data_IF_127157384555
#
_entry.id   IF_127157384555
#
_cell.length_a   1.000
_cell.length_b   1.000
_cell.length_c   1.000
_cell.angle_alpha   90.00
_cell.angle_beta   90.00
_cell.angle_gamma   90.00
#
_symmetry.space_group_name_H-M   'P 1'
#
loop_
_entity.id
_entity.type
_entity.pdbx_description
1 polymer ?
#
# COMPACT_ATOMS: atom_id res chain seq x y z
N UNK A 1 -21.90 -12.82 12.45
CA UNK A 1 -22.29 -12.03 11.36
C UNK A 1 -20.81 -12.66 10.64
N UNK A 2 -20.65 -13.62 9.46
CA UNK A 2 -19.54 -13.58 8.56
C UNK A 2 -18.98 -12.23 7.99
N UNK A 3 -18.06 -12.20 8.46
CA UNK A 3 -16.87 -11.14 7.95
C UNK A 3 -16.75 -11.14 6.36
N UNK A 4 -17.62 -10.22 5.41
CA UNK A 4 -16.99 -10.60 3.63
C UNK A 4 -16.52 -9.48 3.60
N UNK A 5 -15.31 -10.09 2.79
CA UNK A 5 -14.20 -8.99 2.04
C UNK A 5 -14.39 -8.78 0.44
N UNK A 6 -14.46 -7.79 0.09
CA UNK A 6 -14.76 -7.79 -1.17
C UNK A 6 -13.79 -8.15 -2.39
N UNK A 7 -12.44 -8.40 -1.77
CA UNK A 7 -11.17 -9.23 -2.40
C UNK A 7 -11.03 -10.83 -1.70
N UNK A 8 -10.68 -11.60 -2.51
CA UNK A 8 -10.45 -13.08 -2.02
C UNK A 8 -9.19 -12.78 -1.17
N UNK A 9 -8.84 -13.86 -0.73
CA UNK A 9 -7.33 -13.90 0.12
C UNK A 9 -6.15 -14.50 -0.49
N UNK A 10 -7.23 -15.58 -1.44
CA UNK A 10 -6.36 -16.23 -2.43
C UNK A 10 -5.99 -15.44 -3.52
N UNK A 11 -6.56 -14.48 -4.31
CA UNK A 11 -6.30 -13.20 -5.26
C UNK A 11 -5.07 -12.58 -4.75
N UNK A 12 -5.28 -11.97 -3.28
CA UNK A 12 -4.04 -11.19 -2.54
C UNK A 12 -3.18 -11.91 -2.48
N UNK A 13 -3.06 -13.44 -2.14
CA UNK A 13 -1.76 -14.09 -2.05
C UNK A 13 -1.17 -14.25 -3.46
N UNK A 14 -1.94 -14.63 -4.54
CA UNK A 14 -1.27 -14.75 -5.91
C UNK A 14 -0.70 -12.94 -5.85
N UNK A 15 -1.23 -12.65 -6.02
CA UNK A 15 -0.70 -11.13 -6.34
C UNK A 15 0.61 -10.41 -5.57
N UNK A 16 0.67 -10.85 -4.60
CA UNK A 16 1.73 -10.37 -4.03
C UNK A 16 2.67 -11.61 -3.98
N UNK A 17 2.50 -12.99 -4.34
CA UNK A 17 3.38 -13.77 -4.48
C UNK A 17 4.72 -13.41 -6.09
N UNK A 18 3.96 -13.05 -6.84
CA UNK A 18 4.34 -12.31 -8.49
C UNK A 18 5.42 -10.69 -8.36
N UNK A 19 5.15 -10.44 -6.50
CA UNK A 19 6.01 -9.10 -6.71
C UNK A 19 7.23 -9.71 -5.49
N UNK A 20 6.96 -10.15 -5.18
CA UNK A 20 7.39 -10.60 -3.67
C UNK A 20 9.43 -11.00 -3.14
N UNK A 21 9.78 -11.43 -4.83
CA UNK A 21 11.31 -11.65 -4.82
C UNK A 21 11.96 -10.32 -5.00
N UNK A 22 10.99 -9.38 -5.63
CA UNK A 22 11.63 -8.20 -6.13
C UNK A 22 11.45 -7.62 -4.73
N UNK A 23 10.61 -7.00 -4.06
CA UNK A 23 10.15 -6.70 -3.00
C UNK A 23 11.25 -7.36 -1.80
N UNK A 24 11.85 -8.07 -1.77
CA UNK A 24 12.60 -8.29 -0.44
C UNK A 24 14.01 -8.07 -0.42
N UNK A 25 14.39 -8.21 -2.62
CA UNK A 25 15.66 -7.82 -2.81
C UNK A 25 15.71 -6.06 -2.52
N UNK A 26 14.64 -5.39 -2.88
CA UNK A 26 14.54 -3.97 -3.25
C UNK A 26 14.66 -3.16 -1.32
N UNK A 27 13.68 -3.72 -0.26
CA UNK A 27 13.86 -3.50 0.90
C UNK A 27 15.16 -3.94 1.33
N UNK A 28 16.03 -5.27 1.33
CA UNK A 28 16.98 -5.39 1.88
C UNK A 28 17.80 -3.93 1.29
N UNK A 29 18.24 -4.20 -0.33
CA UNK A 29 18.72 -2.71 -0.60
C UNK A 29 18.65 -1.62 0.38
N UNK A 30 17.31 -0.52 0.41
CA UNK A 30 17.51 0.42 0.97
C UNK A 30 17.23 0.20 2.71
N UNK A 31 17.23 -1.08 3.40
CA UNK A 31 17.83 -1.03 4.52
C UNK A 31 19.31 -0.87 4.71
N UNK A 32 20.08 -1.57 4.11
CA UNK A 32 21.33 -1.02 3.93
C UNK A 32 21.55 0.45 3.74
N UNK A 33 20.98 1.21 2.90
CA UNK A 33 20.93 2.65 2.12
C UNK A 33 20.44 3.36 3.77
N UNK A 34 19.62 3.18 4.22
CA UNK A 34 19.21 4.26 5.49
C UNK A 34 20.08 3.77 6.54
N UNK A 35 20.75 2.23 6.85
CA UNK A 35 21.58 2.47 8.33
C UNK A 35 23.01 2.89 7.80
N UNK A 36 23.50 3.66 6.77
CA UNK A 36 24.35 4.31 6.49
C UNK A 36 24.26 5.49 7.24
N UNK A 37 23.32 6.17 7.13
CA UNK A 37 22.38 7.35 7.67
C UNK A 37 21.89 7.31 8.86
N UNK A 38 22.14 5.96 9.58
CA UNK A 38 21.49 6.00 10.81
C UNK A 38 20.21 5.87 10.94
N UNK A 39 19.45 5.49 10.22
CA UNK A 39 18.15 5.13 9.79
C UNK A 39 17.39 4.01 9.95
N UNK A 40 16.88 3.24 10.78
CA UNK A 40 16.15 1.84 11.20
C UNK A 40 15.25 2.18 9.80
N UNK A 41 14.96 0.94 9.53
CA UNK A 41 13.78 0.94 8.24
C UNK A 41 12.60 0.25 8.73
N UNK A 42 12.93 -0.38 9.63
CA UNK A 42 11.61 -0.75 9.94
C UNK A 42 10.29 -0.02 11.34
N UNK A 43 11.54 1.46 11.81
CA UNK A 43 10.76 2.50 12.70
C UNK A 43 10.09 2.93 11.50
N UNK A 44 10.17 3.20 10.48
CA UNK A 44 9.31 3.50 9.08
C UNK A 44 8.18 3.10 8.82
N UNK A 45 8.75 1.82 8.81
CA UNK A 45 7.48 0.78 8.19
C UNK A 45 6.48 0.91 8.99
N UNK A 46 6.51 1.23 10.60
CA UNK A 46 5.87 0.96 11.60
C UNK A 46 4.63 2.16 11.52
N UNK A 47 5.68 3.52 11.40
CA UNK A 47 5.21 4.66 11.22
C UNK A 47 3.90 4.67 9.99
N UNK A 48 4.89 3.90 8.76
CA UNK A 48 3.61 4.07 7.55
C UNK A 48 2.50 3.30 7.67
N UNK A 49 2.87 1.88 8.43
CA UNK A 49 1.57 1.20 8.71
C UNK A 49 0.59 1.92 10.00
N UNK A 50 1.12 2.96 10.37
CA UNK A 50 0.08 3.33 11.41
C UNK A 50 -0.33 4.69 10.82
N UNK A 51 0.10 5.25 9.68
CA UNK A 51 -0.61 6.68 9.14
C UNK A 51 -2.05 6.33 8.39
N UNK A 52 -2.88 6.87 8.31
CA UNK A 52 -4.26 6.87 8.21
C UNK A 52 -4.44 8.40 7.35
N UNK A 53 -5.58 8.05 6.59
CA UNK A 53 -6.05 9.46 5.61
C UNK A 53 -7.81 9.28 5.90
N UNK A 54 -8.08 9.74 5.91
CA UNK A 54 -9.83 9.40 5.17
C UNK A 54 -9.64 9.59 3.35
N UNK A 55 -10.56 8.59 3.29
CA UNK A 55 -11.05 8.39 1.86
C UNK A 55 -12.38 9.29 1.72
N UNK A 56 -12.34 10.21 0.84
CA UNK A 56 -13.84 11.02 0.61
C UNK A 56 -14.79 10.42 0.08
N UNK A 57 -16.31 10.20 0.46
CA UNK A 57 -17.23 9.05 -0.24
C UNK A 57 -17.22 9.93 -1.61
N UNK A 58 -17.44 11.48 -1.77
CA UNK A 58 -17.34 12.20 -3.37
C UNK A 58 -16.57 11.07 -4.57
N UNK A 59 -15.47 11.03 -3.85
CA UNK A 59 -14.32 10.58 -4.76
C UNK A 59 -14.04 9.28 -5.32
N UNK A 60 -14.78 8.26 -4.93
CA UNK A 60 -14.88 6.77 -5.17
C UNK A 60 -16.08 6.59 -6.43
N UNK A 61 -16.26 7.90 -6.88
CA UNK A 61 -17.02 7.72 -8.37
C UNK A 61 -16.14 8.83 -9.40
N UNK A 62 -16.33 8.67 -10.90
CA UNK A 62 -15.93 9.91 -11.35
C UNK A 62 -16.42 10.96 -11.18
N UNK A 63 -15.67 11.81 -11.14
CA UNK A 63 -16.03 13.41 -10.50
C UNK A 63 -15.91 14.32 -12.19
N UNK A 64 -16.60 15.21 -12.02
CA UNK A 64 -16.83 16.61 -13.57
C UNK A 64 -16.60 17.68 -12.85
N UNK A 65 -16.43 18.70 -14.50
CA UNK A 65 -16.67 19.79 -14.23
C UNK A 65 -17.85 20.12 -14.57
N UNK A 66 -17.41 21.82 -14.60
CA UNK A 66 -18.61 22.68 -14.98
C UNK A 66 -19.21 22.64 -16.83
N UNK A 67 -18.16 21.83 -17.43
CA UNK A 67 -18.50 20.96 -18.84
C UNK A 67 -18.92 19.85 -19.25
N UNK A 68 -18.51 18.77 -18.86
CA UNK A 68 -18.92 17.27 -18.70
C UNK A 68 -18.37 16.55 -17.39
N UNK A 69 -19.44 15.67 -17.59
CA UNK A 69 -18.58 13.78 -16.78
C UNK A 69 -19.03 13.12 -17.39
N UNK A 70 -18.23 11.88 -17.56
CA UNK A 70 -17.98 10.97 -17.84
C UNK A 70 -18.23 9.77 -16.87
#
# INVERSE_FOLDING_TARGET
>A
MSIKFEISDDFIAEQNKKSEEFLAEDFEYLGKKLKRSDIEIEKLVEKAQNFRVAVPSWGVGTGGTRFARF
#
